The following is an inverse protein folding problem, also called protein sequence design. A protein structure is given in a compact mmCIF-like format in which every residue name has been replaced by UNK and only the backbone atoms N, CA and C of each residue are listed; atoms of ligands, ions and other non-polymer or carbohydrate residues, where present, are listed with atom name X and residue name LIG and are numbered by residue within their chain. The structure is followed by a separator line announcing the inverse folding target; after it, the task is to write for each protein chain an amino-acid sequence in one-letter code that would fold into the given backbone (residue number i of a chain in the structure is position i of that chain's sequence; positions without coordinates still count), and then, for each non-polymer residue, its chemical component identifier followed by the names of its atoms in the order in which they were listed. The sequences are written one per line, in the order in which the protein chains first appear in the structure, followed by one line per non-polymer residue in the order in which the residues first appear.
data_IF_658417912072
#
_entry.id   IF_658417912072
#
_cell.length_a   1.000
_cell.length_b   1.000
_cell.length_c   1.000
_cell.angle_alpha   90.00
_cell.angle_beta   90.00
_cell.angle_gamma   90.00
#
_symmetry.space_group_name_H-M   'P 1'
#
loop_
_entity.id
_entity.type
_entity.pdbx_description
1 polymer ?
#
# COMPACT_ATOMS: atom_id res chain seq x y z
N UNK A 1 -29.22 0.42 -5.59
CA UNK A 1 -29.33 1.06 -7.04
C UNK A 1 -28.58 2.45 -7.48
N UNK A 2 -27.81 2.76 -6.61
CA UNK A 2 -26.90 4.19 -7.30
C UNK A 2 -25.61 3.23 -7.81
N UNK A 3 -25.31 2.68 -7.46
CA UNK A 3 -23.94 1.68 -7.76
C UNK A 3 -24.04 1.16 -8.87
N UNK A 4 -25.32 0.23 -8.75
CA UNK A 4 -25.93 -0.58 -10.12
C UNK A 4 -25.98 0.40 -11.40
N UNK A 5 -26.47 1.51 -11.17
CA UNK A 5 -26.99 2.34 -12.14
C UNK A 5 -25.74 2.67 -13.20
N UNK A 6 -24.51 3.27 -12.31
CA UNK A 6 -22.96 3.56 -12.88
C UNK A 6 -22.71 2.42 -13.51
N UNK A 7 -22.20 1.23 -12.95
CA UNK A 7 -22.26 -0.15 -13.70
C UNK A 7 -22.90 -0.48 -14.97
N UNK A 8 -23.94 -0.21 -15.22
CA UNK A 8 -25.17 -0.24 -16.50
C UNK A 8 -24.63 0.98 -17.37
N UNK A 9 -24.52 2.10 -16.71
CA UNK A 9 -24.16 3.26 -17.61
C UNK A 9 -22.50 2.96 -18.10
N UNK A 10 -21.92 2.81 -17.47
CA UNK A 10 -20.56 2.17 -17.91
C UNK A 10 -20.42 1.12 -19.56
N UNK A 11 -21.24 -0.34 -18.71
CA UNK A 11 -21.62 -0.87 -19.65
C UNK A 11 -22.15 -0.60 -21.13
N UNK A 12 -23.21 0.38 -21.11
CA UNK A 12 -23.71 1.05 -22.25
C UNK A 12 -22.49 1.95 -23.27
N UNK A 13 -22.11 2.33 -22.12
CA UNK A 13 -21.16 3.83 -22.99
C UNK A 13 -19.75 2.97 -23.55
N UNK A 14 -19.16 2.08 -22.86
CA UNK A 14 -17.87 1.27 -23.17
C UNK A 14 -17.77 -0.36 -23.60
N UNK A 15 -19.75 -0.89 -23.69
CA UNK A 15 -19.62 -1.94 -23.99
C UNK A 15 -19.48 -2.74 -22.81
N UNK A 16 -19.94 -4.35 -22.86
CA UNK A 16 -20.17 -5.42 -22.28
C UNK A 16 -18.67 -5.56 -21.83
N UNK A 17 -18.10 -6.10 -22.63
CA UNK A 17 -16.81 -6.60 -22.08
C UNK A 17 -15.78 -5.33 -22.08
N UNK A 18 -16.19 -4.34 -21.76
CA UNK A 18 -14.91 -3.50 -21.12
C UNK A 18 -15.09 -3.81 -19.37
N UNK A 19 -13.95 -4.30 -18.77
CA UNK A 19 -13.53 -4.75 -17.12
C UNK A 19 -14.34 -3.64 -16.46
N UNK A 20 -14.90 -4.13 -15.23
CA UNK A 20 -15.56 -3.88 -14.26
C UNK A 20 -14.79 -3.69 -12.71
N UNK A 21 -13.81 -3.46 -12.24
CA UNK A 21 -13.75 -3.76 -10.85
C UNK A 21 -14.20 -2.80 -9.52
N UNK A 22 -14.76 -3.01 -9.15
CA UNK A 22 -15.72 -2.81 -7.66
C UNK A 22 -14.93 -2.18 -6.51
N UNK A 23 -14.20 -1.63 -5.91
CA UNK A 23 -13.96 -1.27 -4.58
C UNK A 23 -14.75 -0.71 -3.63
N UNK A 24 -15.06 -2.40 -2.99
CA UNK A 24 -15.99 -1.66 -1.69
C UNK A 24 -15.66 -2.14 0.04
N UNK A 25 -16.04 -1.32 0.54
CA UNK A 25 -15.93 -1.19 1.94
C UNK A 25 -17.20 -2.43 2.33
N UNK A 26 -16.74 -3.64 2.55
CA UNK A 26 -17.61 -4.85 3.50
C UNK A 26 -18.17 -4.64 4.75
N UNK A 27 -17.35 -3.86 5.42
CA UNK A 27 -17.85 -3.89 7.01
C UNK A 27 -16.95 -2.34 7.26
N UNK A 28 -17.98 -1.27 7.71
CA UNK A 28 -17.93 -0.25 8.30
C UNK A 28 -17.27 -0.10 9.56
N UNK A 29 -17.14 -1.20 10.38
CA UNK A 29 -15.80 -1.52 11.40
C UNK A 29 -16.75 -0.50 12.40
N UNK A 30 -17.94 -0.64 12.74
CA UNK A 30 -18.52 0.32 13.76
C UNK A 30 -18.14 -0.48 15.56
N UNK A 31 -18.79 -1.48 15.21
CA UNK A 31 -18.74 -2.72 15.79
C UNK A 31 -17.61 -2.45 16.84
N UNK A 32 -15.89 -2.05 16.11
CA UNK A 32 -14.54 -2.17 16.76
C UNK A 32 -14.57 -0.83 17.72
N UNK A 33 -15.23 0.11 17.36
CA UNK A 33 -15.50 1.29 18.28
C UNK A 33 -16.91 1.51 19.10
N UNK A 34 -17.31 -0.08 19.38
CA UNK A 34 -18.20 0.01 20.63
C UNK A 34 -19.67 0.29 20.34
N UNK A 35 -19.95 0.81 18.87
CA UNK A 35 -21.06 1.14 18.14
C UNK A 35 -21.93 0.06 17.32
N UNK A 36 -21.89 -1.07 17.59
CA UNK A 36 -22.29 -2.44 16.55
C UNK A 36 -23.99 -1.91 16.39
N UNK A 37 -24.58 -0.88 16.89
CA UNK A 37 -25.47 -1.10 16.17
C UNK A 37 -25.79 0.14 14.69
N UNK A 38 -24.60 0.84 14.52
CA UNK A 38 -24.29 1.61 13.47
C UNK A 38 -23.84 1.34 11.78
N UNK A 39 -24.33 1.35 11.19
CA UNK A 39 -23.40 0.78 9.88
C UNK A 39 -24.59 -0.43 9.52
N UNK A 40 -23.47 -0.91 8.35
CA UNK A 40 -23.53 -2.02 7.89
C UNK A 40 -22.24 -3.09 8.36
N UNK A 41 -22.29 -4.43 8.31
CA UNK A 41 -21.68 -5.19 8.99
C UNK A 41 -21.29 -6.00 8.28
N UNK A 42 -20.10 -6.89 7.93
CA UNK A 42 -19.23 -7.90 7.18
C UNK A 42 -20.17 -8.86 6.79
N UNK A 43 -21.11 -9.46 6.79
CA UNK A 43 -22.60 -10.19 5.92
C UNK A 43 -23.19 -9.27 5.23
N UNK A 44 -23.56 -7.98 5.60
CA UNK A 44 -24.36 -6.68 4.48
C UNK A 44 -22.70 -7.05 3.45
N UNK A 45 -21.46 -6.23 3.17
CA UNK A 45 -20.80 -5.97 2.43
C UNK A 45 -20.83 -7.60 1.76
N UNK A 46 -20.57 -8.52 2.37
CA UNK A 46 -20.91 -9.98 1.51
C UNK A 46 -21.95 -9.91 0.26
N UNK A 47 -23.13 -10.15 1.56
CA UNK A 47 -24.49 -9.69 0.14
C UNK A 47 -24.65 -8.50 -0.70
N UNK A 48 -23.29 -7.37 -0.41
CA UNK A 48 -23.49 -6.17 -1.41
C UNK A 48 -22.64 -7.08 -3.04
N UNK A 49 -21.51 -7.75 -2.76
CA UNK A 49 -20.31 -8.56 -3.42
C UNK A 49 -20.96 -9.84 -4.06
N UNK A 50 -22.50 -10.23 -3.35
CA UNK A 50 -22.97 -11.16 -4.46
C UNK A 50 -23.82 -10.59 -5.75
N UNK A 51 -24.60 -9.60 -4.94
CA UNK A 51 -25.34 -8.56 -6.19
C UNK A 51 -24.57 -7.92 -7.20
N UNK A 52 -23.24 -6.99 -6.74
CA UNK A 52 -22.28 -7.21 -7.56
C UNK A 52 -21.88 -7.52 -8.74
N UNK A 53 -21.53 -8.97 -8.45
CA UNK A 53 -21.39 -10.26 -9.32
C UNK A 53 -22.74 -10.77 -10.39
N UNK A 54 -23.80 -10.60 -9.36
CA UNK A 54 -24.79 -10.96 -10.69
C UNK A 54 -25.03 -10.18 -11.75
N UNK A 55 -25.17 -8.13 -11.14
CA UNK A 55 -24.84 -7.50 -12.09
C UNK A 55 -23.42 -7.28 -12.93
N UNK A 56 -22.90 -8.59 -13.32
CA UNK A 56 -21.68 -8.17 -14.01
C UNK A 56 -20.18 -7.37 -13.99
N UNK A 57 -19.90 -7.06 -13.20
CA UNK A 57 -18.90 -6.73 -12.09
C UNK A 57 -17.86 -7.88 -12.46
N UNK A 58 -16.26 -7.88 -12.90
CA UNK A 58 -15.40 -8.31 -13.40
C UNK A 58 -14.41 -9.05 -12.27
N UNK A 59 -14.16 -8.22 -11.67
CA UNK A 59 -13.27 -8.37 -9.70
C UNK A 59 -14.30 -7.48 -8.58
N UNK A 60 -13.76 -8.07 -7.93
CA UNK A 60 -14.27 -6.85 -6.52
C UNK A 60 -13.03 -6.48 -5.81
N UNK A 61 -12.06 -4.82 -5.43
CA UNK A 61 -11.24 -5.29 -4.42
C UNK A 61 -11.73 -5.21 -2.56
N UNK A 62 -11.81 -5.47 -2.22
CA UNK A 62 -12.07 -5.47 -0.32
C UNK A 62 -11.67 -4.34 0.20
N UNK A 63 -12.20 -3.73 0.94
CA UNK A 63 -11.94 -2.53 1.86
C UNK A 63 -12.71 -2.68 3.14
N UNK A 64 -12.26 -2.05 3.81
CA UNK A 64 -13.41 -1.76 5.08
C UNK A 64 -12.73 -0.61 5.77
N UNK A 65 -13.80 0.00 6.76
CA UNK A 65 -14.00 1.07 7.36
C UNK A 65 -14.57 2.20 6.61
N UNK A 66 -14.41 3.47 7.56
CA UNK A 66 -14.95 4.92 6.93
C UNK A 66 -13.93 5.97 7.66
N UNK A 67 -14.72 7.15 7.12
CA UNK A 67 -14.10 8.31 8.13
C UNK A 67 -13.83 8.14 9.71
N UNK A 68 -15.11 7.77 10.22
CA UNK A 68 -15.42 7.60 11.50
C UNK A 68 -14.40 6.61 12.23
N UNK A 69 -14.30 5.39 11.19
CA UNK A 69 -13.65 4.44 11.81
C UNK A 69 -12.20 4.01 11.30
N UNK A 70 -11.68 5.65 10.98
CA UNK A 70 -10.49 5.60 9.98
C UNK A 70 -9.36 5.25 10.43
N UNK A 71 -8.72 4.46 11.85
CA UNK A 71 -7.96 3.51 11.71
C UNK A 71 -7.96 2.24 11.48
N UNK A 72 -9.03 2.03 11.37
CA UNK A 72 -9.13 0.37 10.30
C UNK A 72 -8.57 0.43 8.84
N UNK A 73 -9.73 1.65 8.21
CA UNK A 73 -8.80 1.79 7.05
C UNK A 73 -7.56 2.36 6.82
N UNK A 74 -6.65 2.82 7.56
CA UNK A 74 -5.57 3.42 8.02
C UNK A 74 -4.57 3.11 8.74
N UNK A 75 -4.13 1.89 8.85
CA UNK A 75 -4.09 1.07 9.79
C UNK A 75 -2.23 1.70 10.14
N UNK A 76 -2.00 2.17 11.38
CA UNK A 76 -1.00 2.43 11.87
C UNK A 76 0.06 1.35 12.26
N UNK A 77 1.27 1.12 12.93
CA UNK A 77 2.06 0.06 12.91
C UNK A 77 1.99 -0.46 14.10
N UNK A 78 0.51 -0.21 14.91
CA UNK A 78 0.11 -0.91 16.08
C UNK A 78 -0.97 -2.37 15.07
N UNK A 79 -1.34 -1.97 14.01
CA UNK A 79 -1.99 -3.06 13.61
C UNK A 79 -1.09 -4.04 13.20
N UNK A 80 -1.42 -5.71 13.31
CA UNK A 80 -1.24 -7.11 12.80
C UNK A 80 -0.85 -6.84 11.31
N UNK A 81 -0.09 -7.69 10.83
CA UNK A 81 0.06 -7.62 9.01
C UNK A 81 -1.05 -8.97 9.00
N UNK A 82 -2.31 -8.49 7.70
CA UNK A 82 -3.01 -9.19 7.82
C UNK A 82 -4.00 -9.26 8.62
N UNK A 83 -4.12 -8.35 9.73
CA UNK A 83 -5.73 -8.18 10.49
C UNK A 83 -6.97 -8.64 9.79
N UNK A 84 -7.11 -7.82 8.96
CA UNK A 84 -8.49 -7.81 8.62
C UNK A 84 -8.19 -9.10 6.71
N UNK A 85 -7.57 -9.93 6.85
CA UNK A 85 -8.15 -10.94 5.89
C UNK A 85 -8.99 -11.45 5.68
N UNK A 86 -9.44 -11.92 6.91
CA UNK A 86 -10.88 -12.94 7.34
C UNK A 86 -11.97 -11.70 6.51
N UNK A 87 -11.80 -10.91 5.82
CA UNK A 87 -13.01 -9.92 5.51
C UNK A 87 -12.87 -10.47 4.09
N UNK A 88 -11.79 -10.31 3.40
CA UNK A 88 -11.26 -10.76 1.93
C UNK A 88 -11.81 -12.46 1.89
N UNK A 89 -11.42 -13.51 2.39
CA UNK A 89 -11.70 -14.75 3.24
C UNK A 89 -13.25 -14.55 2.85
N UNK A 90 -13.94 -14.09 3.85
CA UNK A 90 -15.26 -13.89 3.97
C UNK A 90 -16.84 -14.20 2.37
N UNK A 91 -15.81 -12.84 1.41
CA UNK A 91 -16.05 -12.70 0.25
C UNK A 91 -16.28 -13.38 -0.78
N UNK A 92 -14.39 -13.84 -0.85
CA UNK A 92 -14.00 -14.77 -1.64
C UNK A 92 -14.62 -16.21 -1.69
N UNK A 93 -15.13 -16.84 -0.29
CA UNK A 93 -16.15 -18.14 -0.10
C UNK A 93 -17.63 -17.85 -1.13
N UNK A 94 -17.64 -16.62 -1.12
CA UNK A 94 -19.23 -16.34 -1.32
C UNK A 94 -19.93 -15.67 -2.91
N UNK A 95 -18.23 -15.55 -3.68
CA UNK A 95 -18.39 -14.79 -5.21
C UNK A 95 -17.24 -15.59 -5.61
N UNK A 96 -17.79 -15.73 -7.25
CA UNK A 96 -16.72 -16.56 -8.47
C UNK A 96 -15.75 -15.73 -9.00
N UNK A 97 -16.32 -14.40 -9.21
CA UNK A 97 -15.16 -13.31 -9.65
C UNK A 97 -13.89 -13.50 -8.50
N UNK A 98 -12.86 -12.72 -9.24
CA UNK A 98 -11.66 -12.46 -8.77
C UNK A 98 -11.97 -11.29 -7.37
N UNK A 99 -11.07 -12.01 -6.35
CA UNK A 99 -10.88 -10.91 -5.33
C UNK A 99 -9.54 -10.21 -4.68
N UNK A 100 -9.20 -8.86 -4.96
CA UNK A 100 -8.56 -8.51 -4.42
C UNK A 100 -8.37 -7.86 -3.09
N UNK A 101 -7.52 -7.69 -2.44
CA UNK A 101 -7.35 -6.93 -1.47
C UNK A 101 -6.15 -6.53 -0.93
N UNK A 102 -6.01 -5.88 0.00
CA UNK A 102 -4.62 -5.15 0.49
C UNK A 102 -4.28 -5.56 1.98
N UNK A 103 -5.19 -6.00 2.62
CA UNK A 103 -4.98 -6.65 3.79
C UNK A 103 -3.51 -6.25 4.68
N UNK A 104 -3.17 -4.81 4.68
CA UNK A 104 -2.24 -4.37 5.16
C UNK A 104 -0.74 -5.11 5.54
N UNK A 105 -0.34 -5.82 3.64
CA UNK A 105 0.62 -6.58 3.18
C UNK A 105 2.21 -5.90 3.35
N UNK A 106 3.12 -6.47 4.37
CA UNK A 106 4.08 -5.73 4.64
C UNK A 106 5.09 -6.59 4.08
N UNK A 107 5.29 -8.20 3.73
CA UNK A 107 6.52 -9.00 3.50
C UNK A 107 6.03 -9.97 2.37
N UNK A 108 6.91 -9.91 1.21
CA UNK A 108 6.37 -10.78 0.38
C UNK A 108 5.83 -12.24 0.95
N UNK A 109 6.34 -12.98 2.03
CA UNK A 109 6.13 -14.00 2.74
C UNK A 109 4.70 -13.62 3.15
N UNK A 110 4.40 -12.80 3.32
CA UNK A 110 2.98 -12.70 3.78
C UNK A 110 1.74 -12.80 2.56
N UNK A 111 2.31 -11.76 1.55
CA UNK A 111 1.66 -12.07 0.07
C UNK A 111 1.20 -13.30 -0.51
N UNK A 112 2.41 -14.10 -0.55
CA UNK A 112 2.35 -15.42 -1.01
C UNK A 112 1.36 -16.57 -0.14
N UNK A 113 1.45 -16.72 1.43
CA UNK A 113 1.06 -17.18 2.05
C UNK A 113 -0.84 -16.82 1.95
N UNK A 114 -0.75 -15.65 1.85
CA UNK A 114 -2.73 -15.48 1.66
C UNK A 114 -3.26 -15.82 0.30
N UNK A 115 -2.11 -15.67 -0.60
CA UNK A 115 -2.98 -16.24 -2.05
C UNK A 115 -2.96 -17.99 -2.04
N UNK A 116 -1.84 -18.64 -1.37
CA UNK A 116 -1.88 -19.96 -0.98
C UNK A 116 -3.01 -20.32 -0.38
N UNK A 117 -3.07 -19.53 0.76
CA UNK A 117 -4.46 -19.85 1.62
C UNK A 117 -5.88 -20.06 0.88
N UNK A 118 -5.54 -19.35 -0.16
CA UNK A 118 -7.14 -19.07 -1.28
C UNK A 118 -8.22 -17.71 -0.45
N UNK A 119 -7.57 -16.76 0.24
CA UNK A 119 -7.88 -15.70 1.19
C UNK A 119 -8.66 -14.64 -0.25
N UNK A 120 -7.87 -14.47 -0.98
CA UNK A 120 -7.64 -13.67 -2.51
C UNK A 120 -6.94 -14.17 -3.64
N UNK A 121 -7.32 -13.75 -4.75
CA UNK A 121 -6.52 -13.89 -5.95
C UNK A 121 -5.41 -13.05 -6.25
N UNK A 122 -5.48 -11.63 -6.20
CA UNK A 122 -4.47 -10.50 -6.52
C UNK A 122 -4.20 -9.87 -5.00
N UNK A 123 -2.99 -9.52 -4.57
CA UNK A 123 -2.58 -8.69 -3.71
C UNK A 123 -2.65 -6.82 -4.00
N UNK A 124 -3.41 -6.22 -3.61
CA UNK A 124 -2.94 -4.88 -3.62
C UNK A 124 -2.47 -4.16 -2.89
N UNK A 125 -1.27 -3.57 -3.47
CA UNK A 125 -0.10 -2.83 -2.66
C UNK A 125 -0.18 -1.25 -2.77
N UNK A 126 -0.03 -0.49 -1.89
CA UNK A 126 -0.39 0.37 -1.33
C UNK A 126 0.77 1.29 -1.06
N UNK A 127 0.69 1.06 0.64
CA UNK A 127 2.11 2.08 1.27
C UNK A 127 3.03 1.39 0.86
N UNK A 128 3.03 0.16 0.30
CA UNK A 128 4.43 -1.12 0.10
C UNK A 128 4.88 -0.21 -0.81
N UNK A 129 4.45 -0.05 -1.97
CA UNK A 129 4.40 0.72 -3.12
C UNK A 129 5.75 2.50 -2.93
N UNK A 130 4.79 3.01 -2.17
CA UNK A 130 4.85 3.98 -2.19
C UNK A 130 6.65 4.18 -0.93
N UNK A 131 6.70 3.68 -0.26
CA UNK A 131 8.01 2.77 0.78
C UNK A 131 9.29 2.25 -0.69
N UNK A 132 8.73 1.71 -1.34
CA UNK A 132 9.20 1.00 -2.16
C UNK A 132 9.17 0.76 -3.67
N UNK A 133 8.64 1.28 -4.94
CA UNK A 133 8.34 1.44 -5.89
C UNK A 133 8.89 -0.07 -6.61
N UNK A 134 9.96 0.01 -6.49
CA UNK A 134 10.55 -1.39 -7.03
C UNK A 134 9.95 -3.42 -6.54
N UNK A 135 9.32 -2.61 -5.37
CA UNK A 135 9.51 -4.18 -4.91
C UNK A 135 8.99 -5.63 -5.28
N UNK A 136 8.00 -5.59 -6.28
CA UNK A 136 7.67 -6.84 -6.70
C UNK A 136 8.47 -7.02 -7.86
N UNK A 137 9.63 -6.23 -8.63
CA UNK A 137 10.98 -6.62 -8.94
C UNK A 137 11.57 -7.25 -8.18
N UNK A 138 12.21 -6.51 -7.01
CA UNK A 138 12.73 -7.27 -6.22
C UNK A 138 12.89 -8.88 -5.56
N UNK A 139 11.33 -8.80 -5.41
CA UNK A 139 10.59 -10.27 -4.98
C UNK A 139 10.74 -11.02 -6.18
N UNK A 140 10.73 -10.56 -7.80
CA UNK A 140 10.77 -11.63 -8.85
C UNK A 140 12.22 -11.46 -8.92
N UNK A 141 13.62 -10.87 -8.66
CA UNK A 141 14.93 -10.88 -8.76
C UNK A 141 15.46 -11.78 -7.64
N UNK A 142 15.00 -12.20 -6.52
CA UNK A 142 15.43 -12.59 -4.94
C UNK A 142 16.08 -12.02 -4.44
N UNK A 143 15.84 -10.34 -4.59
CA UNK A 143 16.19 -9.32 -3.63
C UNK A 143 15.29 -8.78 -2.21
N UNK A 144 14.77 -9.45 -1.62
CA UNK A 144 13.88 -9.21 -0.51
C UNK A 144 14.69 -8.56 0.46
N UNK A 145 15.90 -9.14 0.99
CA UNK A 145 16.81 -8.06 1.66
C UNK A 145 16.55 -6.96 1.46
N UNK A 146 17.06 -6.30 -0.24
CA UNK A 146 16.87 -4.87 -0.53
C UNK A 146 15.64 -4.30 -0.32
N UNK A 147 14.57 -5.03 0.01
CA UNK A 147 12.92 -4.03 0.01
C UNK A 147 13.14 -3.18 1.11
N UNK A 148 12.83 -1.84 0.90
CA UNK A 148 12.67 -0.80 1.50
C UNK A 148 11.15 -0.65 2.37
N UNK A 149 10.75 -1.44 3.66
CA UNK A 149 9.77 -1.85 4.19
C UNK A 149 8.63 -0.76 5.12
N UNK A 150 7.60 -0.69 4.40
CA UNK A 150 7.03 0.27 4.92
C UNK A 150 6.33 0.69 6.58
N UNK A 151 7.18 1.31 7.59
CA UNK A 151 7.01 1.23 8.93
C UNK A 151 5.58 1.71 9.26
N UNK A 152 4.63 2.19 8.37
CA UNK A 152 3.17 2.19 8.75
C UNK A 152 3.10 3.86 9.77
N UNK A 153 4.06 4.45 9.36
CA UNK A 153 3.84 5.87 10.27
C UNK A 153 3.13 6.42 9.68
N UNK A 154 2.24 6.38 8.99
CA UNK A 154 0.91 7.48 8.27
C UNK A 154 1.60 8.27 7.25
N UNK A 155 2.80 9.07 7.64
CA UNK A 155 3.72 10.47 7.08
C UNK A 155 3.29 11.16 5.56
N UNK A 156 2.98 9.35 4.79
CA UNK A 156 2.71 9.64 3.60
C UNK A 156 1.33 10.51 3.56
N UNK A 157 0.21 9.78 4.13
CA UNK A 157 -0.85 10.93 4.41
C UNK A 157 -1.06 11.96 4.66
N UNK A 158 -0.73 12.30 5.80
CA UNK A 158 -0.07 13.10 6.54
C UNK A 158 0.37 14.50 5.61
N UNK A 159 1.17 14.06 5.05
CA UNK A 159 2.13 14.97 4.42
C UNK A 159 1.19 15.29 2.81
N UNK A 160 0.64 14.45 2.23
CA UNK A 160 -0.57 14.32 1.33
C UNK A 160 -1.95 15.63 1.20
N UNK A 161 -2.37 15.20 2.91
CA UNK A 161 -3.21 16.17 3.00
C UNK A 161 -2.70 17.69 2.96
N UNK A 162 -1.56 17.86 3.90
CA UNK A 162 -1.09 19.00 4.28
C UNK A 162 -0.18 19.60 2.48
N UNK A 163 -0.22 18.84 1.87
CA UNK A 163 0.48 19.41 0.63
C UNK A 163 -0.24 19.05 -0.63
N UNK A 164 -1.59 18.62 -0.50
CA UNK A 164 -2.59 18.77 -1.61
C UNK A 164 -3.00 20.28 -2.12
N UNK A 165 -3.01 21.08 -0.94
CA UNK A 165 -3.54 22.48 -1.36
C UNK A 165 -2.40 23.33 -1.66
N UNK A 166 -0.91 23.08 -1.65
CA UNK A 166 -0.34 23.38 -2.22
C UNK A 166 0.28 22.66 -3.29
N UNK A 167 -0.57 22.11 -4.24
CA UNK A 167 -0.26 21.30 -5.35
C UNK A 167 0.98 20.44 -5.06
N UNK A 168 1.69 20.26 -4.15
CA UNK A 168 3.01 19.61 -4.21
C UNK A 168 2.77 17.91 -3.67
N UNK A 169 4.02 17.13 -3.75
CA UNK A 169 3.64 15.98 -3.60
C UNK A 169 4.11 15.30 -2.20
N UNK A 170 3.28 14.23 -1.88
CA UNK A 170 3.34 13.63 -0.45
C UNK A 170 4.74 13.15 -0.23
N UNK A 171 5.53 12.56 0.86
CA UNK A 171 6.42 12.23 1.07
C UNK A 171 6.36 10.92 2.01
N UNK A 172 7.32 10.50 2.11
CA UNK A 172 7.68 9.23 2.90
C UNK A 172 8.80 8.99 3.45
N UNK A 173 8.61 8.82 4.72
CA UNK A 173 10.07 8.42 5.88
C UNK A 173 10.71 7.58 5.00
N UNK A 174 10.52 6.78 4.52
CA UNK A 174 11.67 5.69 4.27
C UNK A 174 11.91 5.50 3.13
N UNK A 175 10.78 6.78 1.98
CA UNK A 175 11.58 7.02 0.46
C UNK A 175 11.50 8.19 0.38
N UNK A 176 12.87 8.85 0.06
CA UNK A 176 13.05 10.50 0.27
C UNK A 176 12.66 10.48 -1.50
N UNK A 177 12.91 9.93 -2.26
CA UNK A 177 12.14 10.10 -3.80
C UNK A 177 10.93 10.20 -4.14
N UNK A 178 10.16 10.17 -3.04
CA UNK A 178 8.57 10.09 -3.54
C UNK A 178 8.24 11.45 -3.71
N UNK A 179 7.61 10.93 -5.41
CA UNK A 179 6.98 12.46 -6.11
C UNK A 179 8.09 13.16 -6.57
N UNK A 180 9.50 12.27 -6.54
CA UNK A 180 10.71 12.94 -7.11
C UNK A 180 11.38 12.11 -8.13
N UNK A 181 10.73 10.84 -8.36
CA UNK A 181 10.93 9.94 -9.55
C UNK A 181 12.03 10.92 -10.71
N UNK A 182 11.08 11.54 -11.41
CA UNK A 182 11.93 12.33 -12.30
C UNK A 182 12.94 13.16 -12.04
N UNK A 183 13.20 13.37 -10.98
CA UNK A 183 14.32 14.04 -11.13
C UNK A 183 16.12 13.34 -10.99
N UNK A 184 16.41 13.25 -11.73
CA UNK A 184 17.99 12.50 -12.11
C UNK A 184 18.82 13.03 -11.26
N UNK A 185 19.40 12.01 -10.79
CA UNK A 185 21.14 12.56 -9.74
C UNK A 185 21.84 13.42 -10.89
N UNK A 186 22.34 14.54 -10.90
CA UNK A 186 23.27 15.06 -11.57
C UNK A 186 24.66 14.96 -11.46
N UNK A 187 25.32 14.64 -12.69
CA UNK A 187 26.53 14.29 -12.46
C UNK A 187 27.21 12.81 -11.80
N UNK A 188 28.46 12.16 -12.74
CA UNK A 188 28.76 11.28 -12.50
C UNK A 188 29.83 11.32 -11.44
N UNK A 189 29.82 10.71 -10.03
CA UNK A 189 30.94 11.07 -9.01
C UNK A 189 32.51 10.87 -9.44
N UNK A 190 33.29 9.77 -10.38
CA UNK A 190 33.70 9.85 -11.07
C UNK A 190 34.90 9.03 -10.04
N UNK A 191 34.72 8.29 -8.85
CA UNK A 191 35.23 7.96 -7.72
C UNK A 191 35.81 9.24 -7.27
N UNK A 192 35.20 10.37 -7.04
CA UNK A 192 35.97 10.98 -5.97
C UNK A 192 35.45 10.83 -4.32
N UNK A 193 36.20 10.63 -3.90
CA UNK A 193 36.11 10.98 -2.50
C UNK A 193 35.31 11.96 -1.91
N UNK A 194 34.09 11.42 -1.29
CA UNK A 194 33.44 12.47 -0.39
C UNK A 194 33.37 11.90 1.50
N UNK A 195 33.90 12.75 2.43
CA UNK A 195 33.46 12.53 3.83
C UNK A 195 32.33 13.11 4.22
N UNK A 196 31.72 11.71 5.03
CA UNK A 196 30.52 12.24 5.58
C UNK A 196 30.46 11.95 7.02
N UNK A 197 30.40 13.08 7.90
CA UNK A 197 30.42 13.05 9.22
C UNK A 197 29.07 12.86 10.24
N UNK A 198 29.16 11.23 11.03
CA UNK A 198 28.01 10.82 11.79
C UNK A 198 27.67 10.22 10.69
N UNK A 199 27.80 8.77 11.29
CA UNK A 199 26.42 7.81 10.59
C UNK A 199 24.89 7.50 11.02
N UNK A 200 24.10 8.40 11.51
CA UNK A 200 22.98 9.05 11.15
C UNK A 200 22.50 8.23 10.23
N UNK A 201 20.58 8.36 10.12
CA UNK A 201 20.05 7.81 9.16
C UNK A 201 20.15 8.95 7.47
N UNK A 202 20.20 10.27 8.26
CA UNK A 202 21.20 11.26 6.88
C UNK A 202 22.01 11.14 6.51
N UNK A 203 23.11 10.26 7.41
CA UNK A 203 24.32 9.98 6.86
C UNK A 203 24.77 8.95 5.77
N UNK A 204 23.96 8.07 6.78
CA UNK A 204 23.95 6.77 5.57
C UNK A 204 23.03 6.61 4.83
N UNK A 205 21.78 7.55 4.35
CA UNK A 205 20.99 8.04 3.12
C UNK A 205 22.09 8.17 2.16
N UNK A 206 22.77 9.65 2.42
CA UNK A 206 23.70 9.98 1.94
C UNK A 206 24.88 9.23 1.24
N UNK A 207 25.85 8.31 1.90
CA UNK A 207 26.36 7.43 1.49
C UNK A 207 25.86 6.71 0.59
N UNK A 208 24.96 6.23 0.80
CA UNK A 208 23.99 5.72 -0.09
C UNK A 208 23.86 6.45 -1.77
N UNK A 209 23.52 7.19 -1.41
CA UNK A 209 23.12 8.02 -2.69
C UNK A 209 24.34 8.60 -3.64
N UNK A 210 25.03 8.44 -2.96
CA UNK A 210 26.70 8.94 -3.41
C UNK A 210 27.56 7.61 -4.13
N UNK A 211 27.43 6.96 -3.46
CA UNK A 211 27.94 5.41 -3.84
C UNK A 211 27.22 4.91 -5.29
N UNK A 212 25.78 5.24 -5.15
CA UNK A 212 24.92 5.04 -6.52
C UNK A 212 25.31 6.31 -7.61
N UNK A 213 25.86 6.93 -7.46
CA UNK A 213 26.63 8.38 -8.39
C UNK A 213 27.80 7.97 -8.65
N UNK A 214 28.48 7.29 -8.29
CA UNK A 214 29.93 6.63 -8.39
C UNK A 214 30.89 7.36 -7.69
N UNK A 215 30.46 7.98 -6.43
CA UNK A 215 31.25 8.30 -5.78
C UNK A 215 31.67 7.28 -4.80
N UNK A 216 32.56 7.49 -4.27
CA UNK A 216 33.49 6.84 -2.32
C UNK A 216 32.91 7.74 -1.19
N UNK A 217 31.74 7.49 -0.58
CA UNK A 217 32.06 7.69 -0.01
C UNK A 217 32.90 7.13 1.45
N UNK A 218 33.30 7.93 2.41
CA UNK A 218 33.38 7.61 3.65
C UNK A 218 32.83 7.87 4.88
N UNK A 219 32.25 7.42 5.52
CA UNK A 219 31.46 7.64 6.52
C UNK A 219 32.32 7.67 8.13
N UNK A 220 32.50 8.48 8.79
CA UNK A 220 33.02 8.76 10.36
C UNK A 220 31.85 9.08 11.47
N UNK A 221 31.83 7.88 12.44
CA UNK A 221 31.44 8.07 13.02
C UNK A 221 31.82 7.96 14.58
N UNK A 222 31.48 9.14 15.34
CA UNK A 222 32.01 8.80 16.90
C UNK A 222 31.69 7.07 17.68
N UNK A 223 30.44 6.65 17.51
CA UNK A 223 30.01 6.19 18.30
C UNK A 223 30.63 4.30 17.46
N UNK A 224 30.46 2.91 18.15
CA UNK A 224 31.22 2.24 17.66
C UNK A 224 30.31 1.55 16.80
N UNK A 225 28.64 2.05 16.93
CA UNK A 225 27.88 1.49 15.79
C UNK A 225 26.78 2.45 15.45
N UNK A 226 26.98 2.30 13.92
CA UNK A 226 26.22 3.09 12.87
C UNK A 226 24.79 3.21 13.18
N UNK A 227 23.91 4.40 12.66
CA UNK A 227 22.39 4.25 12.90
C UNK A 227 21.65 5.79 13.80
N UNK A 228 22.69 6.05 14.99
CA UNK A 228 21.97 7.11 15.84
C UNK A 228 21.72 6.61 17.01
#
# INVERSE_FOLDING_TARGET
KFLIDIINGIKAACGNDFPIVVRLSVDECYSMIGKPEIGYKLEDGVRMAKVLEKEGIDAIDVSCAGYDTYNYWLEPTSFEPGWRKYMAAAVKKEVKIPVLAANLIRSPKQAEEQLEEGIQDFVSLGRTHIADPHWVNKVKAGKEDEIKRCICCLYCMESMQKNAYKGTHAHCSVNPKLGKESEHPIANGNGRTVVIVGAGPAGLMSAEVLAKRGFKPIVLEKNAFPGG
#
